data_IF_449749083272
#
_entry.id   IF_449749083272
#
_cell.length_a   1.000
_cell.length_b   1.000
_cell.length_c   1.000
_cell.angle_alpha   90.00
_cell.angle_beta   90.00
_cell.angle_gamma   90.00
#
_symmetry.space_group_name_H-M   'P 1'
#
loop_
_entity.id
_entity.type
_entity.pdbx_description
1 polymer ?
#
# COMPACT_ATOMS: atom_id res chain seq x y z
N UNK A 1 -13.64 -2.10 4.30
CA UNK A 1 -12.53 -1.07 4.00
C UNK A 1 -12.30 0.50 5.07
N UNK A 2 -13.64 1.03 5.09
CA UNK A 2 -13.68 2.16 5.91
C UNK A 2 -13.23 1.73 7.30
N UNK A 3 -13.34 0.75 8.29
CA UNK A 3 -12.54 0.44 9.49
C UNK A 3 -11.15 0.22 9.09
N UNK A 4 -10.34 -0.15 8.58
CA UNK A 4 -9.51 -0.15 8.12
C UNK A 4 -8.75 1.02 8.23
N UNK A 5 -9.11 1.85 7.19
CA UNK A 5 -8.95 3.64 7.10
C UNK A 5 -8.85 4.18 8.69
N UNK A 6 -9.90 4.13 9.16
CA UNK A 6 -10.20 4.12 10.91
C UNK A 6 -8.78 4.23 11.75
N UNK A 7 -8.11 2.86 11.61
CA UNK A 7 -7.19 2.06 12.67
C UNK A 7 -6.20 3.41 11.86
N UNK A 8 -5.51 3.35 10.47
CA UNK A 8 -4.19 3.86 9.75
C UNK A 8 -4.90 5.06 10.72
N UNK A 9 -5.65 6.20 10.23
CA UNK A 9 -5.96 7.39 10.77
C UNK A 9 -5.43 8.00 12.04
N UNK A 10 -6.08 6.78 13.12
CA UNK A 10 -6.06 7.16 14.09
C UNK A 10 -4.42 6.62 15.01
N UNK A 11 -4.14 5.50 14.36
CA UNK A 11 -2.20 5.03 14.20
C UNK A 11 -1.45 6.16 13.81
N UNK A 12 -1.67 6.43 12.77
CA UNK A 12 -0.80 7.56 12.02
C UNK A 12 -1.06 9.00 12.60
N UNK A 13 -2.02 9.39 12.81
CA UNK A 13 -2.28 10.85 13.51
C UNK A 13 -1.46 11.97 12.86
N UNK A 14 -1.34 11.98 11.63
CA UNK A 14 -0.83 12.86 10.97
C UNK A 14 1.16 12.82 11.07
N UNK A 15 1.66 11.53 10.95
CA UNK A 15 2.70 10.96 11.82
C UNK A 15 3.38 11.32 13.05
N UNK A 16 2.41 11.60 14.21
CA UNK A 16 3.06 12.12 15.32
C UNK A 16 2.87 10.85 15.87
N UNK A 17 1.89 10.04 16.21
CA UNK A 17 2.10 8.22 16.74
C UNK A 17 2.86 7.62 16.04
N UNK A 18 3.10 7.68 14.62
CA UNK A 18 3.49 6.42 13.61
C UNK A 18 4.99 6.22 14.42
N UNK A 19 5.49 7.59 14.51
CA UNK A 19 6.95 7.56 14.71
C UNK A 19 7.09 7.70 16.47
N UNK A 20 6.34 7.63 17.11
CA UNK A 20 6.68 7.86 18.42
C UNK A 20 7.29 6.33 18.71
N UNK A 21 8.36 5.70 19.43
CA UNK A 21 9.01 4.72 19.43
C UNK A 21 8.39 4.51 21.28
N UNK A 22 7.52 5.04 22.28
CA UNK A 22 7.11 5.02 23.25
C UNK A 22 5.55 4.73 23.61
N UNK A 23 4.69 3.56 23.50
CA UNK A 23 3.76 3.11 23.77
C UNK A 23 3.19 3.86 25.10
N UNK A 24 3.60 4.00 26.20
CA UNK A 24 3.44 4.55 27.42
C UNK A 24 2.94 6.38 26.78
N UNK A 25 3.88 6.73 26.24
CA UNK A 25 3.84 8.37 25.74
C UNK A 25 2.37 8.28 25.02
N UNK A 26 2.13 7.79 24.05
CA UNK A 26 0.93 8.02 23.12
C UNK A 26 -0.35 7.14 23.72
N UNK A 27 0.05 6.64 24.83
CA UNK A 27 -1.07 6.27 25.90
C UNK A 27 -1.40 7.41 26.57
N UNK A 28 -0.44 8.01 27.44
CA UNK A 28 -0.89 9.22 28.02
C UNK A 28 -1.36 10.38 27.23
N UNK A 29 -0.61 10.44 26.18
CA UNK A 29 -1.28 11.98 24.78
C UNK A 29 -2.78 11.11 24.45
N UNK A 30 -3.39 10.02 24.50
CA UNK A 30 -4.76 9.96 24.12
C UNK A 30 -5.30 9.80 25.48
N UNK A 31 -4.73 9.66 26.63
CA UNK A 31 -5.83 10.00 27.39
C UNK A 31 -5.77 11.04 27.91
N UNK A 32 -4.96 12.58 27.75
CA UNK A 32 -5.25 13.92 27.77
C UNK A 32 -6.33 14.18 26.39
N UNK A 33 -6.51 13.68 25.48
CA UNK A 33 -7.67 13.49 24.51
C UNK A 33 -8.80 13.39 25.03
N UNK A 34 -9.32 12.57 26.23
CA UNK A 34 -10.12 12.19 26.64
C UNK A 34 -10.45 10.61 26.07
N UNK A 35 -9.48 9.76 25.76
CA UNK A 35 -9.78 8.50 25.27
C UNK A 35 -10.01 8.12 24.21
N UNK A 36 -10.24 6.82 23.66
CA UNK A 36 -10.90 6.64 21.93
C UNK A 36 -12.13 6.96 21.87
N UNK A 37 -13.06 6.71 23.00
CA UNK A 37 -14.37 7.03 22.70
C UNK A 37 -14.71 8.87 22.06
N UNK A 38 -13.78 9.63 22.77
CA UNK A 38 -13.63 10.85 22.26
C UNK A 38 -12.73 11.53 21.24
N UNK A 39 -12.55 10.35 20.17
CA UNK A 39 -11.64 11.14 19.04
C UNK A 39 -12.74 11.00 17.60
N UNK A 40 -12.17 12.13 17.15
CA UNK A 40 -13.11 12.52 15.81
C UNK A 40 -11.95 12.41 14.48
N UNK A 41 -12.14 11.15 14.08
CA UNK A 41 -11.02 11.15 12.82
C UNK A 41 -10.97 11.64 11.81
N UNK A 42 -11.32 12.89 11.97
CA UNK A 42 -11.21 14.37 10.86
C UNK A 42 -9.82 14.79 10.28
N UNK A 43 -9.34 15.27 9.19
CA UNK A 43 -8.26 16.12 8.19
C UNK A 43 -8.39 17.36 9.48
N UNK A 44 -7.13 18.01 9.41
CA UNK A 44 -5.94 17.92 9.45
C UNK A 44 -5.31 16.92 10.11
N UNK A 45 -6.32 16.58 11.63
CA UNK A 45 -5.51 15.91 12.84
C UNK A 45 -5.11 14.54 12.42
N UNK A 46 -6.15 13.96 11.89
CA UNK A 46 -6.28 12.73 11.68
C UNK A 46 -6.21 12.41 10.20
N UNK A 47 -5.86 12.21 9.17
CA UNK A 47 -5.45 11.90 7.83
C UNK A 47 -5.21 10.66 7.80
N UNK A 48 -5.56 9.82 7.49
CA UNK A 48 -5.04 8.76 6.51
C UNK A 48 -3.66 8.19 6.12
N UNK A 49 -2.80 7.41 6.34
CA UNK A 49 -1.41 7.00 5.62
C UNK A 49 -1.23 6.92 4.31
N UNK A 50 -0.36 6.48 3.92
CA UNK A 50 -0.41 5.65 2.03
C UNK A 50 -0.68 4.22 2.33
N UNK A 51 -1.21 3.37 3.62
CA UNK A 51 -1.09 2.12 3.76
C UNK A 51 -3.03 2.46 3.44
N UNK A 52 -4.03 3.44 3.58
CA UNK A 52 -5.13 3.67 3.50
C UNK A 52 -5.54 3.59 1.71
N UNK A 53 -4.36 4.47 1.00
CA UNK A 53 -4.50 5.34 -0.14
C UNK A 53 -4.10 3.77 -1.40
N UNK A 54 -3.30 3.00 -0.92
CA UNK A 54 -2.78 1.89 -1.20
C UNK A 54 -3.60 1.01 -1.18
N UNK A 55 -4.24 0.67 -0.14
CA UNK A 55 -5.72 -0.33 -0.15
C UNK A 55 -6.84 0.07 -1.17
N UNK A 56 -7.08 1.35 -0.89
CA UNK A 56 -7.82 1.93 -1.94
C UNK A 56 -7.62 1.80 -3.53
N UNK A 57 -6.30 1.96 -3.79
CA UNK A 57 -5.91 1.40 -5.15
C UNK A 57 -5.95 -0.05 -4.97
N UNK A 58 -5.47 -1.03 -4.56
CA UNK A 58 -5.96 -2.11 -4.50
C UNK A 58 -7.27 -2.64 -4.69
N UNK A 59 -8.27 -2.14 -4.15
CA UNK A 59 -9.67 -2.49 -4.06
C UNK A 59 -10.53 -1.56 -5.32
N UNK A 60 -9.78 -0.39 -5.68
CA UNK A 60 -10.35 -0.05 -6.83
C UNK A 60 -9.88 -0.62 -8.30
N UNK A 61 -8.61 -1.15 -8.33
CA UNK A 61 -8.54 -1.89 -9.21
C UNK A 61 -9.24 -3.55 -9.23
N UNK A 62 -9.96 -4.41 -8.19
CA UNK A 62 -10.31 -5.15 -8.07
C UNK A 62 -11.82 -5.09 -8.13
N UNK A 63 -11.83 -3.80 -8.41
CA UNK A 63 -13.98 -3.24 -8.14
C UNK A 63 -13.76 -3.30 -9.81
N UNK A 64 -12.99 -3.32 -10.93
CA UNK A 64 -13.07 -2.99 -12.07
C UNK A 64 -13.27 -4.45 -12.74
N UNK A 65 -13.89 -5.56 -12.36
CA UNK A 65 -14.32 -6.98 -12.78
C UNK A 65 -13.28 -7.50 -13.43
N UNK A 66 -11.74 -7.01 -13.75
CA UNK A 66 -10.62 -7.69 -14.72
C UNK A 66 -10.50 -8.67 -14.36
N UNK A 67 -9.43 -9.68 -14.71
CA UNK A 67 -9.44 -10.54 -14.09
C UNK A 67 -7.53 -11.20 -14.85
N UNK A 68 -7.30 -12.05 -14.53
CA UNK A 68 -5.88 -12.26 -14.75
C UNK A 68 -4.72 -11.52 -15.46
N UNK A 69 -4.34 -11.73 -16.31
CA UNK A 69 -2.96 -10.35 -16.95
C UNK A 69 -3.62 -9.20 -16.75
N UNK A 70 -4.60 -8.63 -17.61
CA UNK A 70 -5.46 -7.04 -17.51
C UNK A 70 -5.59 -6.43 -15.74
N UNK A 71 -6.28 -7.71 -14.56
CA UNK A 71 -6.30 -7.30 -13.57
C UNK A 71 -4.92 -6.52 -13.05
N UNK A 72 -3.82 -7.24 -13.27
CA UNK A 72 -2.59 -7.15 -12.59
C UNK A 72 -1.93 -5.90 -13.37
N UNK A 73 -2.03 -5.50 -14.66
CA UNK A 73 -2.02 -4.32 -15.12
C UNK A 73 -2.36 -3.04 -14.52
N UNK A 74 -4.12 -3.24 -14.79
CA UNK A 74 -5.05 -2.57 -13.85
C UNK A 74 -4.17 -2.02 -12.36
N UNK A 75 -3.71 -3.42 -11.15
CA UNK A 75 -2.86 -2.76 -9.92
C UNK A 75 -2.09 -2.09 -10.71
N UNK A 76 -1.53 -1.71 -11.02
CA UNK A 76 -0.12 -1.39 -11.18
C UNK A 76 -0.04 0.05 -11.92
N UNK A 77 -1.13 0.42 -12.86
CA UNK A 77 -1.71 1.23 -12.90
C UNK A 77 -2.09 2.23 -12.09
N UNK A 78 -3.00 1.82 -10.99
CA UNK A 78 -3.74 2.12 -9.76
C UNK A 78 -2.61 2.70 -8.78
N UNK A 79 -1.55 1.79 -8.56
CA UNK A 79 -0.44 1.62 -7.83
C UNK A 79 0.14 3.20 -7.87
N UNK A 80 0.53 2.99 -9.40
CA UNK A 80 1.28 4.15 -9.61
C UNK A 80 0.62 5.53 -9.49
N UNK A 81 -0.47 5.65 -10.24
CA UNK A 81 -1.25 7.04 -10.09
C UNK A 81 -1.56 7.14 -8.47
N UNK A 82 -1.64 6.39 -7.40
CA UNK A 82 -1.82 6.59 -5.86
C UNK A 82 -0.55 7.44 -5.48
N UNK A 83 -0.01 7.10 -6.01
CA UNK A 83 1.84 8.35 -5.25
C UNK A 83 1.41 9.56 -5.84
N UNK A 84 0.33 9.75 -6.74
CA UNK A 84 0.13 11.43 -6.25
C UNK A 84 -0.51 12.20 -5.43
N UNK A 85 -1.05 10.96 -4.53
CA UNK A 85 -1.87 11.50 -3.27
C UNK A 85 -0.96 11.24 -1.98
N UNK A 86 0.26 11.06 -2.21
CA UNK A 86 1.46 10.87 -1.15
C UNK A 86 1.79 11.95 0.03
N UNK A 87 1.40 13.41 -0.40
CA UNK A 87 1.91 14.14 -0.09
C UNK A 87 1.32 14.25 1.63
N UNK A 88 2.32 14.10 2.65
CA UNK A 88 1.76 14.49 4.34
C UNK A 88 1.38 12.85 4.68
N UNK A 89 1.46 11.89 3.99
CA UNK A 89 0.91 10.61 3.81
C UNK A 89 2.21 9.45 4.37
N UNK A 90 3.78 10.15 4.17
CA UNK A 90 4.64 9.22 5.07
C UNK A 90 4.67 8.14 4.25
N UNK A 91 4.77 7.73 2.71
CA UNK A 91 5.08 6.24 2.41
C UNK A 91 6.44 5.15 3.18
N UNK A 92 6.25 4.57 3.50
CA UNK A 92 7.09 3.49 3.98
C UNK A 92 8.33 2.92 3.12
N UNK A 93 9.54 2.89 3.65
CA UNK A 93 10.81 3.32 3.20
C UNK A 93 11.06 1.62 2.17
N UNK A 94 10.82 0.48 2.07
CA UNK A 94 10.10 -0.34 0.98
C UNK A 94 9.26 0.18 -0.06
N UNK A 95 8.38 1.05 -0.11
CA UNK A 95 7.67 1.83 -0.81
C UNK A 95 8.34 2.77 -1.25
N UNK A 96 9.70 3.54 -0.60
CA UNK A 96 10.36 4.41 -0.77
C UNK A 96 12.04 5.11 -0.91
N UNK A 97 12.55 3.56 -0.95
CA UNK A 97 13.73 3.44 -1.20
C UNK A 97 14.03 1.99 -1.52
N UNK A 98 14.88 2.38 -3.06
CA UNK A 98 15.50 1.53 -4.19
C UNK A 98 17.25 2.35 -4.14
N UNK A 99 17.73 0.97 -4.19
CA UNK A 99 19.17 0.91 -4.04
C UNK A 99 19.55 2.09 -4.69
N UNK A 100 21.03 2.94 -4.48
CA UNK A 100 21.61 4.11 -5.16
C UNK A 100 22.27 3.31 -6.59
N UNK A 101 21.36 3.32 -7.50
CA UNK A 101 22.14 3.19 -8.92
C UNK A 101 22.38 4.73 -9.64
N UNK A 102 22.98 5.12 -10.23
CA UNK A 102 23.46 6.07 -10.96
C UNK A 102 22.17 7.10 -11.30
N UNK A 103 21.94 8.48 -10.81
CA UNK A 103 20.90 9.39 -11.41
C UNK A 103 20.65 9.19 -12.99
N UNK A 104 20.06 8.40 -13.72
CA UNK A 104 19.21 8.28 -14.81
C UNK A 104 18.42 9.80 -14.55
N UNK A 105 18.76 10.70 -15.48
CA UNK A 105 18.13 11.95 -16.14
C UNK A 105 17.47 10.76 -17.49
N UNK A 106 16.41 10.43 -16.96
CA UNK A 106 15.62 10.31 -18.42
C UNK A 106 14.40 11.43 -18.25
N UNK A 107 13.80 11.82 -19.44
CA UNK A 107 12.66 12.72 -19.84
C UNK A 107 12.13 11.36 -20.51
N UNK A 108 10.30 11.02 -19.71
CA UNK A 108 9.52 10.03 -20.40
C UNK A 108 8.62 11.21 -20.72
N UNK A 109 8.02 11.16 -21.61
CA UNK A 109 6.62 11.48 -22.02
C UNK A 109 6.39 13.18 -22.02
N UNK A 110 7.17 14.15 -22.14
CA UNK A 110 7.09 15.51 -22.50
C UNK A 110 5.83 16.00 -20.88
N UNK A 111 5.80 15.93 -19.99
CA UNK A 111 5.37 16.11 -19.27
C UNK A 111 6.19 16.28 -18.23
N UNK A 112 6.28 18.02 -17.94
CA UNK A 112 7.48 18.59 -16.58
C UNK A 112 6.85 18.29 -15.57
N UNK A 113 7.89 17.24 -14.82
CA UNK A 113 8.03 17.35 -13.88
C UNK A 113 7.84 18.25 -12.54
N UNK A 114 6.16 18.65 -11.76
CA UNK A 114 6.83 20.09 -10.81
C UNK A 114 7.43 19.52 -9.68
N UNK A 115 8.09 20.56 -9.29
CA UNK A 115 9.38 20.28 -8.46
C UNK A 115 8.82 20.16 -7.13
N UNK A 116 9.02 18.65 -6.18
CA UNK A 116 9.11 18.38 -5.02
C UNK A 116 8.43 16.52 -4.73
N UNK A 117 8.67 16.09 -6.09
CA UNK A 117 8.70 14.57 -5.92
C UNK A 117 9.42 14.25 -5.17
N UNK A 118 9.37 13.66 -3.92
CA UNK A 118 9.82 12.21 -3.48
C UNK A 118 9.39 10.69 -4.34
N UNK A 119 10.56 10.52 -4.99
CA UNK A 119 10.29 9.69 -5.83
C UNK A 119 10.57 8.03 -4.79
N UNK A 120 9.44 7.35 -4.74
CA UNK A 120 9.02 6.06 -4.74
C UNK A 120 9.41 4.60 -5.53
N UNK A 121 10.12 4.11 -5.18
CA UNK A 121 10.97 3.08 -6.06
C UNK A 121 10.60 1.63 -6.61
N UNK A 122 9.48 1.22 -5.42
CA UNK A 122 8.29 0.08 -6.13
C UNK A 122 7.69 0.24 -6.97
N UNK A 123 6.85 1.53 -6.87
CA UNK A 123 5.94 1.94 -8.16
C UNK A 123 7.03 2.70 -9.92
N UNK A 124 7.81 3.36 -8.94
CA UNK A 124 8.48 3.96 -10.49
C UNK A 124 9.16 3.04 -11.44
N UNK A 125 9.24 1.70 -11.10
CA UNK A 125 9.89 0.33 -11.27
C UNK A 125 8.67 0.45 -12.78
N UNK A 126 7.53 0.35 -12.20
CA UNK A 126 6.37 0.11 -13.02
C UNK A 126 5.79 0.40 -14.46
N UNK A 127 5.76 -0.40 -15.39
CA UNK A 127 5.14 -0.06 -16.69
C UNK A 127 4.14 -0.42 -16.93
N UNK A 128 2.80 0.38 -16.95
CA UNK A 128 1.37 -0.45 -16.70
C UNK A 128 1.11 0.11 -18.42
N UNK A 129 0.50 -1.10 -18.90
CA UNK A 129 0.17 -1.14 -20.27
C UNK A 129 1.84 -1.53 -21.03
N UNK A 130 2.53 -2.12 -20.24
CA UNK A 130 3.76 -2.92 -21.64
C UNK A 130 3.33 -4.26 -21.27
N UNK A 131 3.98 -5.32 -21.82
CA UNK A 131 4.23 -6.76 -21.45
C UNK A 131 4.57 -6.99 -20.36
N UNK A 132 3.96 -7.76 -19.29
CA UNK A 132 4.86 -8.12 -17.84
C UNK A 132 5.38 -6.51 -17.36
N UNK A 133 4.95 -5.50 -17.54
CA UNK A 133 5.35 -4.01 -16.99
C UNK A 133 5.04 -4.29 -15.63
N UNK A 134 4.32 -4.32 -14.87
CA UNK A 134 3.69 -4.45 -13.67
C UNK A 134 4.99 -5.63 -12.75
N UNK A 135 6.10 -6.13 -13.49
CA UNK A 135 7.01 -6.56 -12.45
C UNK A 135 8.61 -6.21 -12.50
N UNK A 136 8.99 -6.20 -11.25
CA UNK A 136 10.24 -5.76 -10.55
C UNK A 136 11.16 -6.52 -10.34
N UNK A 137 12.49 -6.70 -10.66
CA UNK A 137 13.46 -7.13 -9.89
C UNK A 137 13.23 -7.77 -8.17
N UNK A 138 14.10 -9.02 -8.00
CA UNK A 138 14.09 -9.11 -6.83
C UNK A 138 14.96 -8.07 -6.07
N UNK A 139 14.36 -8.10 -4.87
CA UNK A 139 15.11 -6.88 -3.82
C UNK A 139 15.58 -7.65 -2.65
N UNK A 140 16.86 -7.99 -1.95
CA UNK A 140 16.93 -8.23 -0.75
C UNK A 140 16.42 -7.20 0.41
N UNK A 141 16.09 -5.92 0.43
CA UNK A 141 15.34 -5.25 1.12
C UNK A 141 14.49 -5.03 0.73
N UNK A 142 13.44 -5.25 0.41
CA UNK A 142 11.65 -5.53 -0.27
C UNK A 142 11.20 -6.40 1.18
N UNK A 143 11.51 -6.26 2.01
CA UNK A 143 10.97 -6.80 3.54
C UNK A 143 10.19 -6.18 4.24
N UNK A 144 9.86 -4.93 3.27
CA UNK A 144 8.90 -3.71 4.77
C UNK A 144 7.24 -4.30 4.36
N UNK A 145 6.65 -4.27 5.48
CA UNK A 145 4.95 -4.21 5.37
C UNK A 145 3.85 -3.98 4.20
N UNK A 146 4.57 -3.00 3.16
CA UNK A 146 3.86 -2.38 2.36
C UNK A 146 3.42 -2.91 1.43
N UNK A 147 3.33 -4.26 0.96
CA UNK A 147 2.75 -5.09 0.46
C UNK A 147 1.66 -6.10 1.22
N UNK A 148 1.63 -6.03 2.25
CA UNK A 148 0.61 -6.96 3.85
C UNK A 148 -0.44 -5.18 3.41
N UNK A 149 -0.45 -4.00 4.13
CA UNK A 149 -1.10 -3.05 4.10
C UNK A 149 -1.93 -2.63 3.23
N UNK A 150 -2.00 -3.22 2.16
CA UNK A 150 -3.08 -2.94 1.08
C UNK A 150 -3.57 -4.18 0.61
N UNK A 151 -3.27 -5.70 1.17
CA UNK A 151 -4.11 -6.65 0.73
C UNK A 151 -5.23 -7.00 0.90
N UNK A 152 -5.86 -6.11 1.70
CA UNK A 152 -7.05 -7.39 2.66
C UNK A 152 -8.09 -7.62 1.83
N UNK A 153 -8.27 -6.39 0.64
CA UNK A 153 -9.41 -6.68 -0.40
C UNK A 153 -8.90 -7.75 -1.23
N UNK A 154 -8.42 -8.08 -1.47
CA UNK A 154 -8.48 -9.05 -2.18
C UNK A 154 -9.06 -10.64 -1.94
N UNK A 155 -9.10 -10.45 -0.26
CA UNK A 155 -9.68 -11.43 0.69
C UNK A 155 -10.62 -11.45 0.52
N UNK A 156 -11.27 -10.25 0.57
CA UNK A 156 -13.09 -10.03 0.36
C UNK A 156 -13.61 -10.21 -1.04
N UNK A 157 -12.63 -10.40 -2.00
CA UNK A 157 -12.88 -10.01 -3.53
C UNK A 157 -13.17 -11.42 -4.01
N UNK A 158 -12.20 -12.45 -3.16
CA UNK A 158 -11.83 -13.81 -3.19
C UNK A 158 -12.09 -14.68 -2.38
N UNK A 159 -13.31 -14.52 -1.32
CA UNK A 159 -14.32 -14.95 0.46
C UNK A 159 -13.90 -16.41 0.05
N UNK A 160 -14.04 -17.40 -1.21
CA UNK A 160 -14.52 -18.65 -0.87
C UNK A 160 -13.06 -19.89 -1.65
N UNK A 161 -13.31 -21.14 -0.58
CA UNK A 161 -12.25 -21.83 -1.26
C UNK A 161 -11.99 -22.54 -1.85
N UNK A 162 -12.70 -22.27 -3.35
CA UNK A 162 -12.99 -22.30 -4.70
C UNK A 162 -11.66 -21.68 -5.38
N UNK A 163 -11.92 -19.88 -4.95
CA UNK A 163 -10.51 -19.59 -5.20
C UNK A 163 -10.03 -19.05 -4.52
N UNK A 164 -9.44 -20.03 -4.05
CA UNK A 164 -8.12 -20.32 -3.19
C UNK A 164 -6.62 -19.99 -4.41
N UNK A 165 -6.71 -20.68 -5.33
CA UNK A 165 -5.64 -20.01 -6.44
C UNK A 165 -5.54 -18.98 -6.67
N UNK A 166 -6.63 -18.23 -7.34
CA UNK A 166 -6.85 -17.07 -7.30
C UNK A 166 -6.59 -16.02 -6.43
N UNK A 167 -6.39 -16.02 -5.05
CA UNK A 167 -6.32 -15.73 -4.02
C UNK A 167 -4.98 -15.58 -3.59
N UNK A 168 -4.13 -16.39 -3.71
CA UNK A 168 -2.56 -16.66 -4.05
C UNK A 168 -1.92 -16.43 -4.99
N UNK A 169 -2.46 -16.12 -6.14
CA UNK A 169 -1.94 -15.74 -7.01
C UNK A 169 -1.85 -14.07 -7.31
N UNK A 170 -3.24 -13.37 -6.94
CA UNK A 170 -3.30 -12.21 -7.22
C UNK A 170 -2.83 -11.16 -5.54
N UNK A 171 -2.92 -12.16 -4.46
CA UNK A 171 -1.92 -11.26 -3.55
C UNK A 171 -0.58 -11.40 -3.68
N UNK A 172 0.27 -12.54 -4.20
CA UNK A 172 1.74 -12.77 -4.35
C UNK A 172 1.95 -11.55 -5.34
N UNK A 173 1.30 -11.61 -6.77
CA UNK A 173 1.46 -10.96 -7.66
C UNK A 173 1.56 -9.37 -7.56
N UNK A 174 -0.02 -9.02 -6.76
CA UNK A 174 0.19 -7.57 -6.33
C UNK A 174 1.15 -7.07 -5.22
N UNK A 175 1.29 -7.73 -4.38
CA UNK A 175 2.44 -7.65 -3.13
C UNK A 175 3.85 -7.66 -3.89
N UNK A 176 4.36 -8.53 -5.28
CA UNK A 176 5.91 -8.35 -5.55
C UNK A 176 6.19 -7.25 -6.74
N UNK A 177 4.66 -6.84 -7.41
CA UNK A 177 5.21 -5.10 -7.75
C UNK A 177 5.73 -4.17 -7.13
N UNK A 178 5.76 -4.36 -5.70
CA UNK A 178 6.85 -3.02 -4.89
C UNK A 178 7.92 -3.82 -3.89
N UNK A 179 7.03 -5.39 -3.48
CA UNK A 179 7.81 -6.00 -2.50
C UNK A 179 8.59 -7.39 -2.69
N UNK A 180 9.05 -7.63 -3.76
CA UNK A 180 9.98 -8.98 -4.59
C UNK A 180 11.19 -9.10 -3.62
N UNK A 181 10.37 -9.91 -2.63
CA UNK A 181 10.96 -10.37 -1.30
C UNK A 181 10.09 -11.24 -0.75
N UNK A 182 10.34 -12.61 -0.76
CA UNK A 182 9.09 -13.56 0.54
C UNK A 182 8.71 -13.33 1.29
N UNK A 183 9.56 -12.41 2.46
CA UNK A 183 8.84 -11.89 3.48
C UNK A 183 7.71 -10.42 3.29
N UNK A 184 7.76 -10.02 2.42
CA UNK A 184 7.30 -9.10 2.15
C UNK A 184 5.81 -9.55 1.77
N UNK A 185 6.11 -10.42 -0.15
CA UNK A 185 4.46 -10.60 -0.49
C UNK A 185 3.72 -11.79 -0.27
N UNK A 186 4.55 -12.82 0.92
CA UNK A 186 4.27 -13.42 1.86
C UNK A 186 2.86 -12.65 3.02
N UNK A 187 3.66 -11.30 3.58
CA UNK A 187 2.43 -10.84 4.27
C UNK A 187 1.16 -10.13 3.16
N UNK A 188 1.34 -10.18 2.06
CA UNK A 188 0.15 -9.55 1.17
C UNK A 188 -1.05 -11.04 1.29
N UNK A 189 -0.89 -11.76 1.15
CA UNK A 189 -0.66 -13.52 1.28
C UNK A 189 -1.67 -13.78 2.54
N UNK A 190 -0.71 -13.45 3.70
CA UNK A 190 -1.37 -13.59 5.19
C UNK A 190 -2.57 -12.25 5.20
N UNK A 191 -2.21 -11.42 4.74
CA UNK A 191 -3.44 -10.19 4.82
C UNK A 191 -4.47 -10.65 4.08
N UNK A 192 -4.58 -11.13 2.85
CA UNK A 192 -5.57 -11.77 2.16
C UNK A 192 -6.31 -13.32 2.60
N UNK A 193 -5.21 -13.89 3.02
CA UNK A 193 -6.20 -15.15 3.57
C UNK A 193 -6.75 -15.25 4.32
N UNK A 194 -6.50 -14.39 5.79
CA UNK A 194 -7.03 -13.36 6.98
C UNK A 194 -8.53 -12.46 6.82
N UNK A 195 -8.32 -11.76 5.33
CA UNK A 195 -9.31 -11.57 5.06
C UNK A 195 -10.33 -12.35 4.19
N UNK A 196 -10.74 -13.11 3.75
CA UNK A 196 -11.16 -14.28 3.42
C UNK A 196 -11.79 -14.86 4.24
N UNK A 197 -10.98 -15.27 5.55
CA UNK A 197 -11.48 -16.30 6.54
C UNK A 197 -12.67 -15.34 7.00
N UNK A 198 -12.19 -13.84 7.33
CA UNK A 198 -13.27 -12.60 8.17
C UNK A 198 -14.16 -12.55 7.34
N UNK A 199 -14.35 -13.13 6.33
CA UNK A 199 -15.55 -12.59 4.91
C UNK A 199 -17.16 -13.94 5.31
N UNK A 200 -15.95 -14.91 6.14
CA UNK A 200 -17.04 -16.04 6.12
C UNK A 200 -17.82 -16.30 7.26
#
# INVERSE_FOLDING_TARGET
MVLSGAGDALGYRAGRWEYCKSGPQIHGELAELGGLAAIRLEPPEWPVSDDTVLHLATAEGLATGLEGEPLLQELARRYVAAMGDMEGRKPGPSSILGEHGPRIRGEVGGLRKPHGFVSLPGTSQLRPGEPEGYRIPFNPRGTGCGAAMRSLAIGLRYPHASELPTLIRVSIESGRMTHHHPTGYLGALAVALFGALGAR
#
